data_IF_195614629959
#
_entry.id   IF_195614629959
#
_cell.length_a   1.000
_cell.length_b   1.000
_cell.length_c   1.000
_cell.angle_alpha   90.00
_cell.angle_beta   90.00
_cell.angle_gamma   90.00
#
_symmetry.space_group_name_H-M   'P 1'
#
loop_
_entity.id
_entity.type
_entity.pdbx_description
1 polymer ?
#
# COMPACT_ATOMS: atom_id res chain seq x y z
N UNK A 1 -26.37 14.22 -25.43
CA UNK A 1 -25.73 13.49 -25.06
C UNK A 1 -24.24 13.38 -25.41
N UNK A 2 -23.48 13.45 -26.10
CA UNK A 2 -22.56 14.47 -26.68
C UNK A 2 -21.29 15.00 -25.34
N UNK A 3 -22.27 15.72 -24.84
CA UNK A 3 -21.80 16.72 -23.81
C UNK A 3 -21.61 16.64 -22.55
N UNK A 4 -22.83 15.26 -21.67
CA UNK A 4 -22.55 14.61 -20.67
C UNK A 4 -20.91 14.32 -20.29
N UNK A 5 -20.56 12.91 -21.78
CA UNK A 5 -19.85 12.43 -21.76
C UNK A 5 -18.51 13.20 -21.79
N UNK A 6 -18.49 14.47 -22.27
CA UNK A 6 -17.10 15.61 -22.46
C UNK A 6 -16.90 16.04 -21.22
N UNK A 7 -18.01 16.88 -20.22
CA UNK A 7 -18.11 16.81 -18.58
C UNK A 7 -17.40 16.14 -17.91
N UNK A 8 -17.60 15.03 -17.99
CA UNK A 8 -16.60 13.29 -17.24
C UNK A 8 -15.96 13.36 -17.70
N UNK A 9 -15.38 13.48 -18.86
CA UNK A 9 -13.86 13.51 -19.34
C UNK A 9 -12.98 13.92 -18.75
N UNK A 10 -13.64 15.82 -19.26
CA UNK A 10 -13.10 16.85 -19.04
C UNK A 10 -12.60 17.36 -17.68
N UNK A 11 -13.12 16.38 -16.59
CA UNK A 11 -12.67 16.95 -15.33
C UNK A 11 -12.64 16.57 -14.49
N UNK A 12 -11.09 15.96 -14.75
CA UNK A 12 -10.09 15.68 -13.85
C UNK A 12 -9.05 16.11 -13.86
N UNK A 13 -8.33 17.28 -13.85
CA UNK A 13 -7.50 17.83 -14.05
C UNK A 13 -6.68 17.26 -12.83
N UNK A 14 -6.05 16.17 -12.44
CA UNK A 14 -5.41 16.06 -10.98
C UNK A 14 -5.87 16.75 -9.82
N UNK A 15 -7.21 15.90 -9.27
CA UNK A 15 -7.90 16.79 -8.33
C UNK A 15 -6.94 17.03 -7.36
N UNK A 16 -6.36 18.35 -7.18
CA UNK A 16 -4.94 19.00 -6.37
C UNK A 16 -3.99 18.10 -6.30
N UNK A 17 -3.48 17.23 -7.15
CA UNK A 17 -2.37 16.53 -6.87
C UNK A 17 -1.00 16.95 -7.98
N UNK A 18 -0.46 17.55 -7.04
CA UNK A 18 0.84 17.74 -7.89
C UNK A 18 1.62 16.79 -8.40
N UNK A 19 2.64 17.72 -9.41
CA UNK A 19 3.49 16.85 -10.01
C UNK A 19 4.57 16.53 -8.85
N UNK A 20 4.66 17.08 -8.26
CA UNK A 20 6.24 16.95 -7.40
C UNK A 20 5.45 15.38 -6.20
N UNK A 21 4.17 15.59 -6.00
CA UNK A 21 3.40 14.48 -5.15
C UNK A 21 3.46 12.96 -5.88
N UNK A 22 3.20 12.90 -7.29
CA UNK A 22 3.04 11.95 -8.66
C UNK A 22 4.45 11.43 -8.68
N UNK A 23 5.65 12.24 -8.67
CA UNK A 23 6.94 11.84 -8.47
C UNK A 23 7.49 11.33 -7.21
N UNK A 24 7.10 11.70 -5.67
CA UNK A 24 7.08 10.81 -4.56
C UNK A 24 6.11 9.79 -4.61
N UNK A 25 4.97 9.28 -5.26
CA UNK A 25 4.73 7.90 -5.28
C UNK A 25 5.17 7.17 -5.98
N UNK A 26 5.64 7.39 -7.08
CA UNK A 26 6.47 6.79 -8.08
C UNK A 26 7.98 5.88 -7.33
N UNK A 27 8.22 7.14 -6.84
CA UNK A 27 9.50 6.61 -5.62
C UNK A 27 9.19 5.36 -4.61
N UNK A 28 8.12 5.82 -4.37
CA UNK A 28 7.46 4.80 -2.93
C UNK A 28 7.35 3.43 -3.79
N UNK A 29 6.50 3.26 -4.75
CA UNK A 29 6.27 1.91 -5.34
C UNK A 29 7.50 1.49 -5.99
N UNK A 30 8.19 2.08 -6.26
CA UNK A 30 9.75 1.61 -6.70
C UNK A 30 10.53 1.02 -6.07
N UNK A 31 10.41 1.79 -4.80
CA UNK A 31 11.48 1.57 -3.57
C UNK A 31 10.62 -0.24 -3.04
N UNK A 32 9.56 0.09 -3.16
CA UNK A 32 8.62 -1.04 -2.22
C UNK A 32 8.89 -2.31 -3.08
N UNK A 33 8.64 -2.08 -4.87
CA UNK A 33 8.76 -3.07 -5.41
C UNK A 33 9.93 -3.76 -5.34
N UNK A 34 11.06 -2.98 -5.73
CA UNK A 34 12.34 -3.65 -5.58
C UNK A 34 13.27 -4.18 -4.29
N UNK A 35 12.43 -3.83 -2.86
CA UNK A 35 12.52 -3.84 -1.62
C UNK A 35 12.01 -5.43 -1.03
N UNK A 36 10.94 -5.62 -1.71
CA UNK A 36 10.17 -6.98 -1.88
C UNK A 36 9.76 -8.10 -2.79
N UNK A 37 10.53 -7.27 -4.00
CA UNK A 37 9.99 -8.58 -5.05
C UNK A 37 11.30 -9.68 -5.42
N UNK A 38 12.25 -9.21 -4.94
CA UNK A 38 12.99 -10.25 -5.57
C UNK A 38 13.22 -10.93 -4.18
N UNK A 39 13.20 -10.31 -2.52
CA UNK A 39 13.09 -11.60 -1.69
C UNK A 39 11.71 -12.68 -1.50
N UNK A 40 11.24 -12.05 -2.24
CA UNK A 40 9.80 -12.85 -1.96
C UNK A 40 9.78 -13.95 -3.03
N UNK A 41 10.16 -13.54 -4.32
CA UNK A 41 10.23 -14.02 -5.60
C UNK A 41 11.23 -15.48 -5.24
N UNK A 42 12.27 -15.12 -4.95
CA UNK A 42 13.81 -15.76 -4.82
C UNK A 42 13.08 -16.91 -3.26
N UNK A 43 12.54 -16.58 -2.24
CA UNK A 43 11.90 -17.71 -1.84
C UNK A 43 11.18 -18.40 -1.92
N UNK A 44 10.09 -17.93 -2.95
CA UNK A 44 9.08 -19.08 -3.32
C UNK A 44 9.67 -20.23 -4.66
N UNK A 45 10.47 -19.24 -5.63
CA UNK A 45 10.63 -20.15 -6.75
C UNK A 45 11.80 -20.94 -5.68
N UNK A 46 13.06 -20.82 -5.35
CA UNK A 46 14.22 -21.23 -5.04
C UNK A 46 14.18 -21.68 -3.36
N UNK A 47 12.98 -21.85 -2.87
CA UNK A 47 13.25 -22.83 -1.40
C UNK A 47 13.89 -23.47 -0.95
N UNK A 48 14.59 -23.88 -0.14
CA UNK A 48 15.83 -24.48 0.66
C UNK A 48 15.23 -25.41 1.47
N UNK A 49 14.14 -25.50 1.42
CA UNK A 49 13.16 -26.80 2.21
C UNK A 49 11.76 -26.28 1.63
N UNK A 50 10.91 -27.77 1.84
CA UNK A 50 9.52 -27.50 1.41
C UNK A 50 8.82 -26.02 2.31
N UNK A 51 8.18 -25.18 2.02
CA UNK A 51 7.38 -24.12 2.34
C UNK A 51 6.03 -25.62 3.00
N UNK A 52 6.25 -24.29 4.38
CA UNK A 52 4.65 -24.92 5.10
C UNK A 52 3.74 -24.04 4.10
N UNK A 53 2.47 -24.36 4.42
CA UNK A 53 1.46 -23.98 3.95
C UNK A 53 0.95 -22.05 4.47
N UNK A 54 1.22 -21.47 5.87
CA UNK A 54 1.24 -20.30 6.22
C UNK A 54 2.24 -19.69 5.37
N UNK A 55 3.58 -19.89 5.59
CA UNK A 55 4.82 -19.10 4.77
C UNK A 55 4.44 -19.31 3.65
N UNK A 56 4.24 -20.49 2.63
CA UNK A 56 3.55 -20.48 1.67
C UNK A 56 2.32 -19.13 0.97
N UNK A 57 1.21 -19.05 1.54
CA UNK A 57 0.95 -17.95 1.11
C UNK A 57 1.16 -16.51 1.62
N UNK A 58 1.94 -16.62 2.81
CA UNK A 58 2.64 -15.57 3.16
C UNK A 58 3.06 -14.71 1.83
N UNK A 59 4.08 -15.40 1.35
CA UNK A 59 5.29 -15.05 0.60
C UNK A 59 4.77 -15.34 -1.00
N UNK A 60 3.84 -16.01 -1.18
CA UNK A 60 2.68 -15.67 -2.54
C UNK A 60 2.44 -14.46 -2.54
N UNK A 61 1.44 -14.03 -1.71
CA UNK A 61 0.93 -12.79 -1.22
C UNK A 61 1.95 -11.41 -1.06
N UNK A 62 3.08 -11.34 -0.65
CA UNK A 62 4.04 -10.50 -0.53
C UNK A 62 4.64 -10.44 -1.90
N UNK A 63 4.99 -11.34 -2.91
CA UNK A 63 5.67 -11.77 -4.02
C UNK A 63 4.28 -10.61 -5.10
N UNK A 64 3.21 -11.42 -5.50
CA UNK A 64 2.32 -10.72 -6.10
C UNK A 64 2.04 -9.04 -5.94
N UNK A 65 1.40 -9.03 -4.24
CA UNK A 65 1.64 -7.45 -4.37
C UNK A 65 2.90 -6.71 -4.35
N UNK A 66 3.91 -7.17 -4.62
CA UNK A 66 5.54 -6.44 -4.47
C UNK A 66 5.65 -6.18 -6.01
N UNK A 67 5.09 -7.57 -6.80
CA UNK A 67 4.55 -7.12 -8.54
C UNK A 67 3.93 -6.10 -8.99
N UNK A 68 2.45 -5.70 -8.18
CA UNK A 68 1.56 -5.07 -8.69
C UNK A 68 2.17 -3.27 -8.29
N UNK A 69 2.98 -3.26 -7.28
CA UNK A 69 3.84 -2.05 -7.05
C UNK A 69 4.41 -1.62 -8.16
N UNK A 70 5.24 -2.65 -8.88
CA UNK A 70 5.77 -2.32 -10.19
C UNK A 70 4.90 -1.43 -11.04
N UNK A 71 3.61 -2.06 -11.15
CA UNK A 71 2.15 -0.91 -11.90
C UNK A 71 2.68 0.21 -11.28
N UNK A 72 2.45 0.57 -10.36
CA UNK A 72 2.09 1.63 -9.50
C UNK A 72 3.23 2.73 -10.09
N UNK A 73 4.37 2.24 -10.19
CA UNK A 73 5.37 3.20 -11.15
C UNK A 73 4.90 3.96 -11.90
N UNK A 74 4.01 3.25 -13.16
CA UNK A 74 3.54 3.68 -14.18
C UNK A 74 2.29 4.68 -14.10
N UNK A 75 1.29 4.13 -13.08
CA UNK A 75 -0.10 4.26 -12.55
C UNK A 75 0.01 4.71 -11.43
N UNK A 76 0.10 6.10 -10.55
CA UNK A 76 0.63 5.78 -9.12
C UNK A 76 -1.00 5.80 -8.38
N UNK A 77 -1.94 7.15 -9.63
CA UNK A 77 -3.13 7.41 -8.64
C UNK A 77 -4.10 5.96 -9.00
N UNK A 78 -4.22 5.04 -9.85
CA UNK A 78 -4.75 3.80 -9.91
C UNK A 78 -4.20 2.97 -9.10
N UNK A 79 -3.11 2.85 -8.60
CA UNK A 79 -2.92 1.51 -7.75
C UNK A 79 -2.31 2.34 -6.56
N UNK A 80 -3.20 3.63 -6.22
CA UNK A 80 -3.10 4.09 -4.64
C UNK A 80 -3.87 2.82 -3.71
N UNK A 81 -4.74 2.09 -3.95
CA UNK A 81 -5.50 1.34 -3.06
C UNK A 81 -4.11 0.42 -2.33
N UNK A 82 -2.99 -0.19 -3.17
CA UNK A 82 -1.78 -0.52 -3.15
C UNK A 82 -1.39 -0.19 -1.80
N UNK A 83 -0.75 1.20 -1.93
CA UNK A 83 -0.29 1.84 -0.72
C UNK A 83 -1.18 1.82 0.59
N UNK A 84 -3.03 1.64 0.48
CA UNK A 84 -3.35 1.72 1.76
C UNK A 84 -3.26 0.35 1.98
N UNK A 85 -3.17 -0.80 1.29
CA UNK A 85 -3.27 -1.91 1.22
C UNK A 85 -1.48 -2.19 2.55
N UNK A 86 -0.21 -1.51 2.14
CA UNK A 86 0.83 -1.25 2.76
C UNK A 86 0.79 -0.05 4.01
N UNK A 87 0.09 0.53 3.94
CA UNK A 87 -0.30 1.66 5.32
C UNK A 87 -0.91 0.53 6.23
N UNK A 88 -2.03 -0.20 5.97
CA UNK A 88 -2.90 -0.71 7.03
C UNK A 88 -2.22 -2.08 7.49
N UNK A 89 -1.68 -2.66 6.37
CA UNK A 89 -0.55 -3.80 6.82
C UNK A 89 0.27 -4.21 7.75
N UNK A 90 0.68 -2.94 7.45
CA UNK A 90 2.42 -2.13 8.20
C UNK A 90 2.06 -1.98 9.72
N UNK A 91 0.78 -1.00 9.69
CA UNK A 91 0.26 -0.73 11.02
C UNK A 91 -0.55 -2.02 11.86
N UNK A 92 -1.34 -2.59 11.48
CA UNK A 92 -2.00 -3.64 12.12
C UNK A 92 -1.08 -4.70 12.45
N UNK A 93 0.48 -4.86 11.78
CA UNK A 93 1.49 -5.62 12.41
C UNK A 93 2.03 -5.21 13.28
N UNK A 94 2.23 -3.62 13.14
CA UNK A 94 3.28 -3.01 13.96
C UNK A 94 1.86 -2.85 15.61
N UNK A 95 1.04 -3.05 15.67
CA UNK A 95 -0.05 -2.91 16.62
C UNK A 95 -0.46 -4.42 16.98
N UNK A 96 -0.64 -5.19 16.35
CA UNK A 96 -1.30 -6.45 16.95
C UNK A 96 -0.43 -7.46 16.79
N UNK A 97 0.53 -7.48 16.38
CA UNK A 97 2.23 -8.70 16.56
C UNK A 97 3.17 -7.85 17.13
N UNK A 98 4.10 -6.87 16.73
CA UNK A 98 4.85 -6.31 17.52
C UNK A 98 4.92 -5.87 18.96
N UNK A 99 4.32 -5.15 18.98
CA UNK A 99 3.20 -4.46 20.34
C UNK A 99 3.63 -5.80 22.01
N UNK A 100 2.42 -6.85 21.42
CA UNK A 100 1.93 -7.70 22.09
C UNK A 100 3.56 -8.53 22.39
N UNK A 101 4.45 -8.95 21.51
CA UNK A 101 5.49 -9.34 21.54
C UNK A 101 6.78 -8.66 22.00
N UNK A 102 6.92 -7.76 22.37
CA UNK A 102 7.62 -6.51 22.76
C UNK A 102 6.69 -6.81 24.33
N UNK A 103 5.79 -6.53 24.40
CA UNK A 103 4.96 -6.76 26.29
C UNK A 103 5.71 -8.30 26.70
N UNK A 104 5.34 -9.35 26.16
CA UNK A 104 6.11 -10.51 26.63
C UNK A 104 7.37 -11.01 26.61
N UNK A 105 8.10 -9.67 26.44
CA UNK A 105 9.78 -9.90 26.10
C UNK A 105 10.08 -11.48 25.37
N UNK A 106 9.13 -11.20 23.86
CA UNK A 106 9.63 -12.30 23.05
C UNK A 106 9.84 -11.79 21.18
N UNK A 107 10.69 -10.41 21.65
CA UNK A 107 11.12 -9.70 20.66
C UNK A 107 12.35 -10.38 20.10
N UNK A 108 12.19 -11.20 19.01
CA UNK A 108 13.63 -11.45 18.05
C UNK A 108 13.91 -10.29 17.36
N UNK A 109 15.25 -10.32 17.05
CA UNK A 109 16.34 -9.58 16.04
C UNK A 109 15.71 -8.74 14.87
N UNK A 110 15.32 -10.17 14.54
CA UNK A 110 14.37 -9.88 12.70
C UNK A 110 12.95 -9.23 13.16
N UNK A 111 12.02 -9.51 14.12
CA UNK A 111 10.59 -8.75 14.43
C UNK A 111 11.10 -6.81 14.72
N UNK A 112 12.13 -6.80 15.74
CA UNK A 112 12.81 -5.60 15.80
C UNK A 112 13.09 -4.73 14.60
N UNK A 113 14.02 -5.36 13.91
CA UNK A 113 13.99 -4.61 12.66
C UNK A 113 12.82 -4.67 11.33
N UNK A 114 12.27 -5.65 11.44
CA UNK A 114 11.04 -5.69 10.52
C UNK A 114 9.76 -4.48 10.91
N UNK A 115 10.18 -3.97 12.59
CA UNK A 115 9.52 -2.71 12.95
C UNK A 115 9.72 -1.63 12.49
N UNK A 116 10.92 -2.08 12.48
CA UNK A 116 11.77 -0.75 11.82
C UNK A 116 11.33 -0.04 10.85
N UNK A 117 11.14 -1.09 9.19
CA UNK A 117 10.86 -1.45 8.14
C UNK A 117 9.39 -1.03 8.41
N UNK A 118 8.44 -1.37 8.97
CA UNK A 118 7.17 -1.27 9.43
C UNK A 118 6.80 0.64 9.65
N UNK A 119 7.62 1.12 9.99
CA UNK A 119 7.55 2.27 11.17
C UNK A 119 7.84 3.20 9.82
N UNK A 120 8.99 3.06 9.43
CA UNK A 120 9.41 3.80 8.06
C UNK A 120 8.72 3.76 6.89
N UNK A 121 8.19 3.16 6.57
CA UNK A 121 6.97 2.90 5.49
C UNK A 121 6.02 3.27 5.75
N UNK A 122 5.10 3.06 7.06
CA UNK A 122 4.01 3.96 7.16
C UNK A 122 3.86 5.41 7.57
N UNK A 123 4.98 5.82 7.86
CA UNK A 123 5.44 7.59 7.94
C UNK A 123 5.45 7.74 6.19
N UNK A 124 6.11 7.08 5.15
CA UNK A 124 6.57 7.60 4.08
C UNK A 124 4.68 7.29 3.40
N UNK A 125 4.18 6.40 3.38
CA UNK A 125 2.96 5.99 3.11
C UNK A 125 1.95 7.80 3.53
N UNK A 126 1.91 7.87 4.63
CA UNK A 126 0.72 9.35 5.87
C UNK A 126 1.63 10.27 4.58
N UNK A 127 2.98 10.50 4.78
CA UNK A 127 3.67 11.54 4.10
C UNK A 127 3.77 11.87 2.70
N UNK A 128 3.22 10.78 1.80
CA UNK A 128 2.98 10.71 0.35
C UNK A 128 1.86 10.58 -0.31
N UNK A 129 0.75 9.71 0.74
CA UNK A 129 -0.36 9.82 0.06
C UNK A 129 -1.43 10.96 0.03
N UNK A 130 -1.99 11.21 -1.44
CA UNK A 130 -2.66 12.49 -1.78
C UNK A 130 -4.16 12.74 -0.95
N UNK A 131 -3.91 12.62 0.22
CA UNK A 131 -5.02 13.09 1.23
C UNK A 131 -6.52 13.49 0.82
N UNK A 132 -6.62 14.70 0.17
CA UNK A 132 -7.11 15.44 -0.61
C UNK A 132 -7.92 14.16 -1.46
N UNK A 133 -7.12 14.51 -2.24
CA UNK A 133 -7.60 12.90 -4.09
C UNK A 133 -8.39 11.62 -3.19
N UNK A 134 -7.56 11.22 -1.93
CA UNK A 134 -8.40 10.14 -1.14
C UNK A 134 -9.65 10.23 -0.59
N UNK A 135 -9.91 11.06 -0.03
CA UNK A 135 -11.50 12.07 0.36
C UNK A 135 -12.37 12.08 -0.52
N UNK A 136 -11.71 12.82 -1.55
CA UNK A 136 -13.00 13.04 -2.97
C UNK A 136 -13.50 12.03 -3.32
N UNK A 137 -11.83 10.69 -3.53
CA UNK A 137 -12.34 9.92 -4.04
C UNK A 137 -12.97 8.46 -3.72
N UNK A 138 -12.85 8.03 -2.52
CA UNK A 138 -13.15 7.30 -1.73
C UNK A 138 -13.47 7.18 -0.86
N UNK A 139 -14.08 8.80 0.17
CA UNK A 139 -14.75 8.63 1.31
C UNK A 139 -16.07 9.82 0.55
N UNK A 140 -15.57 10.25 -0.37
CA UNK A 140 -16.47 11.13 -0.11
C UNK A 140 -18.46 10.65 -0.39
N UNK A 141 -18.24 10.09 -1.62
CA UNK A 141 -19.21 9.29 -1.97
C UNK A 141 -20.05 8.38 -1.07
N UNK A 142 -19.33 7.92 -0.47
CA UNK A 142 -19.40 6.72 0.80
C UNK A 142 -20.10 7.19 1.32
N UNK A 143 -19.91 8.58 1.93
CA UNK A 143 -20.50 9.48 3.40
C UNK A 143 -21.98 10.07 2.91
N UNK A 144 -22.27 10.73 1.65
CA UNK A 144 -23.25 11.39 0.70
C UNK A 144 -24.37 10.28 0.43
N UNK A 145 -24.25 9.19 0.52
CA UNK A 145 -25.28 8.30 0.44
C UNK A 145 -26.07 7.84 1.94
N UNK A 146 -25.40 7.76 2.83
CA UNK A 146 -26.30 8.27 4.46
C UNK A 146 -27.30 9.48 4.60
N UNK A 147 -26.49 10.60 3.95
CA UNK A 147 -27.84 11.87 3.93
C UNK A 147 -29.03 11.43 2.97
N UNK A 148 -29.51 10.73 2.15
CA UNK A 148 -30.26 10.44 1.06
C UNK A 148 -31.26 9.57 1.94
N UNK A 149 -31.39 9.11 3.77
CA UNK A 149 -31.96 8.81 3.84
C UNK A 149 -32.89 9.14 4.97
N UNK A 150 -32.96 10.39 5.38
CA UNK A 150 -33.37 11.02 6.52
C UNK A 150 -34.23 12.33 5.83
#
# INVERSE_FOLDING_TARGET
MKSFIQTLVHKHPRLGVTPLRLFFMRGLYFITFIGLAFQSWEYLIFPGEPLDYITGVTFSFWATYATLMGLGIRYPLKMLPLLYLQLAYKATWAILVYFPLKSEGLLTPEASYFYSVCLTAIVLDVLIIPWSYTYKTYIQGFLNIKSQKT
#
